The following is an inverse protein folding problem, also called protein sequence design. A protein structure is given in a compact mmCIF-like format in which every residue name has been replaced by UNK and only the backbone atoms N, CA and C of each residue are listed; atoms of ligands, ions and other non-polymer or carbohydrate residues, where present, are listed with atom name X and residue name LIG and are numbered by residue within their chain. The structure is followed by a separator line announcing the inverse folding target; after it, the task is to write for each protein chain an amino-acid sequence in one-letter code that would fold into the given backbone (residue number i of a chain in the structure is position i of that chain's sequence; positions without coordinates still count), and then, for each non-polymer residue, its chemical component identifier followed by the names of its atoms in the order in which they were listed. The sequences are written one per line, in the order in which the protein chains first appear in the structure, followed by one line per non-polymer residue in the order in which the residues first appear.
data_IF_275148875704
#
_entry.id   IF_275148875704
#
_cell.length_a   1.000
_cell.length_b   1.000
_cell.length_c   1.000
_cell.angle_alpha   90.00
_cell.angle_beta   90.00
_cell.angle_gamma   90.00
#
_symmetry.space_group_name_H-M   'P 1'
#
loop_
_entity.id
_entity.type
_entity.pdbx_description
1 polymer ?
#
# COMPACT_ATOMS: atom_id res chain seq x y z
N UNK A 1 30.32 -1.57 10.03
CA UNK A 1 31.14 -0.39 9.12
C UNK A 1 29.71 -0.09 8.24
N UNK A 2 29.73 -0.89 7.27
CA UNK A 2 28.46 -0.42 6.23
C UNK A 2 27.24 0.39 6.45
N UNK A 3 26.78 -0.29 7.37
CA UNK A 3 25.26 0.23 8.17
C UNK A 3 25.39 1.43 8.32
N UNK A 4 26.51 2.23 9.30
CA UNK A 4 27.19 3.16 9.37
C UNK A 4 26.95 4.39 8.41
N UNK A 5 27.41 3.82 7.11
CA UNK A 5 27.94 4.34 5.61
C UNK A 5 26.50 4.81 5.34
N UNK A 6 25.61 3.66 5.22
CA UNK A 6 24.39 3.62 4.43
C UNK A 6 23.40 4.75 5.71
N UNK A 7 23.63 5.14 7.03
CA UNK A 7 22.85 5.95 7.54
C UNK A 7 23.55 7.38 7.19
N UNK A 8 24.89 7.57 7.20
CA UNK A 8 25.45 8.62 6.57
C UNK A 8 25.04 9.34 5.64
N UNK A 9 24.93 7.97 4.26
CA UNK A 9 23.86 8.42 2.67
C UNK A 9 22.85 9.20 2.73
N UNK A 10 21.95 8.33 3.88
CA UNK A 10 20.25 8.89 3.69
C UNK A 10 20.35 10.82 4.89
N UNK A 11 21.33 10.27 5.90
CA UNK A 11 21.05 11.89 6.43
C UNK A 11 21.58 12.55 5.75
N UNK A 12 22.79 12.68 5.14
CA UNK A 12 23.40 13.91 3.84
C UNK A 12 22.37 14.02 3.15
N UNK A 13 21.37 13.14 2.26
CA UNK A 13 20.02 13.48 1.26
C UNK A 13 19.28 14.32 1.62
N UNK A 14 18.55 13.59 2.86
CA UNK A 14 17.81 14.34 3.97
C UNK A 14 17.67 15.59 3.94
N UNK A 15 18.98 16.07 4.89
CA UNK A 15 19.17 16.88 5.54
C UNK A 15 19.31 18.19 3.83
N UNK A 16 20.14 17.69 2.69
CA UNK A 16 21.02 18.89 1.89
C UNK A 16 19.95 18.53 0.29
N UNK A 17 19.45 17.41 0.39
CA UNK A 17 18.57 17.76 -1.09
C UNK A 17 17.47 18.82 -1.40
N UNK A 18 17.35 19.23 -2.78
CA UNK A 18 16.64 20.75 -3.00
C UNK A 18 14.86 20.68 -2.80
N UNK A 19 14.56 19.60 -2.46
CA UNK A 19 13.64 19.43 -1.68
C UNK A 19 13.22 18.31 -0.77
N UNK A 20 12.28 18.26 -0.45
CA UNK A 20 11.72 17.67 0.97
C UNK A 20 11.55 16.15 0.84
N UNK A 21 12.35 15.20 1.61
CA UNK A 21 12.41 13.66 1.02
C UNK A 21 12.29 13.09 2.20
N UNK A 22 11.49 12.38 2.53
CA UNK A 22 11.17 11.46 3.61
C UNK A 22 12.25 10.50 3.38
N UNK A 23 12.58 10.17 4.93
CA UNK A 23 13.53 8.76 5.32
C UNK A 23 13.01 7.73 5.08
N UNK A 24 11.77 7.58 4.81
CA UNK A 24 11.39 5.94 4.85
C UNK A 24 11.49 6.01 2.82
N UNK A 25 10.54 6.98 2.49
CA UNK A 25 11.32 6.71 1.05
C UNK A 25 12.48 6.08 0.17
N UNK A 26 13.62 6.99 1.56
CA UNK A 26 15.24 6.74 0.96
C UNK A 26 15.73 5.09 0.64
N UNK A 27 14.86 5.12 2.69
CA UNK A 27 15.03 3.12 2.90
C UNK A 27 14.93 2.21 1.87
N UNK A 28 13.32 2.30 1.18
CA UNK A 28 12.72 1.94 0.46
C UNK A 28 13.36 1.93 -1.02
N UNK A 29 13.29 2.93 -1.23
CA UNK A 29 14.47 3.18 -2.61
C UNK A 29 15.71 2.07 -2.29
N UNK A 30 16.20 2.36 -1.54
CA UNK A 30 17.53 1.58 -0.92
C UNK A 30 17.40 -0.38 -0.86
N UNK A 31 16.84 -0.39 -0.61
CA UNK A 31 15.93 -1.81 -0.18
C UNK A 31 15.58 -2.26 -1.80
N UNK A 32 14.84 -1.57 -2.59
CA UNK A 32 14.50 -1.90 -3.58
C UNK A 32 16.04 -1.90 -5.00
N UNK A 33 16.64 -1.32 -4.62
CA UNK A 33 17.95 -1.19 -5.65
C UNK A 33 18.60 -2.19 -5.13
N UNK A 34 18.92 -2.61 -3.84
CA UNK A 34 19.42 -3.79 -3.48
C UNK A 34 19.10 -4.79 -4.45
N UNK A 35 17.55 -4.94 -3.86
CA UNK A 35 16.82 -6.59 -4.83
C UNK A 35 17.03 -6.11 -6.49
N UNK A 36 16.96 -5.15 -6.79
CA UNK A 36 16.96 -4.77 -8.41
C UNK A 36 18.16 -5.22 -9.06
N UNK A 37 20.13 -5.52 -7.81
CA UNK A 37 21.17 -5.61 -8.19
C UNK A 37 21.40 -6.94 -8.21
N UNK A 38 20.43 -8.23 -7.56
CA UNK A 38 20.56 -9.45 -7.78
C UNK A 38 19.90 -10.25 -8.79
N UNK A 39 19.77 -9.02 -10.07
CA UNK A 39 19.26 -9.72 -11.28
C UNK A 39 17.94 -10.84 -11.22
N UNK A 40 17.56 -10.93 -10.59
CA UNK A 40 16.48 -12.11 -10.25
C UNK A 40 15.37 -11.26 -10.74
N UNK A 41 14.39 -11.57 -11.86
CA UNK A 41 13.18 -11.18 -12.06
C UNK A 41 12.02 -11.60 -11.79
N UNK A 42 12.32 -12.45 -10.63
CA UNK A 42 10.99 -13.25 -9.14
C UNK A 42 11.65 -12.47 -8.32
N UNK A 43 12.30 -11.79 -7.88
CA UNK A 43 12.38 -11.32 -6.72
C UNK A 43 12.24 -9.51 -6.99
N UNK A 44 11.28 -9.26 -5.56
CA UNK A 44 10.91 -8.01 -5.25
C UNK A 44 10.61 -7.36 -3.90
N UNK A 45 10.82 -6.43 -3.40
CA UNK A 45 10.63 -5.14 -2.34
C UNK A 45 8.96 -5.46 -2.22
N UNK A 46 8.00 -5.77 -1.07
CA UNK A 46 6.56 -4.71 -0.85
C UNK A 46 6.85 -4.10 0.03
N UNK A 47 6.81 -2.59 -0.33
CA UNK A 47 6.47 -1.64 1.08
C UNK A 47 5.58 -1.94 2.26
N UNK A 48 5.57 -2.01 3.34
CA UNK A 48 4.66 -2.32 4.22
C UNK A 48 3.05 -1.67 3.58
N UNK A 49 2.88 -0.65 3.18
CA UNK A 49 1.22 -0.59 2.20
C UNK A 49 0.83 -0.95 1.51
N UNK A 50 1.58 -1.92 0.49
CA UNK A 50 1.57 -2.57 -0.77
C UNK A 50 1.32 -4.27 0.47
N UNK A 51 2.11 -4.22 1.05
CA UNK A 51 1.71 -5.78 1.76
C UNK A 51 0.84 -6.04 2.41
N UNK A 52 0.15 -4.59 3.24
CA UNK A 52 -0.93 -4.46 3.94
C UNK A 52 -2.42 -4.90 2.98
N UNK A 53 -2.07 -4.05 1.54
CA UNK A 53 -3.04 -4.39 0.53
C UNK A 53 -3.30 -6.10 -0.13
N UNK A 54 -2.19 -6.58 -0.03
CA UNK A 54 -1.92 -7.90 -0.73
C UNK A 54 -1.98 -8.66 0.48
N UNK A 55 -2.31 -8.35 1.76
CA UNK A 55 -2.89 -9.09 2.91
C UNK A 55 -4.52 -9.27 2.42
N UNK A 56 -4.89 -7.64 2.53
CA UNK A 56 -6.10 -8.29 2.15
C UNK A 56 -7.04 -8.64 1.71
N UNK A 57 -6.26 -8.74 0.29
CA UNK A 57 -6.98 -9.54 -0.30
C UNK A 57 -6.48 -10.65 -0.45
N UNK A 58 -5.51 -11.33 0.12
CA UNK A 58 -5.25 -12.62 -0.01
C UNK A 58 -6.09 -13.46 1.54
N UNK A 59 -5.81 -12.86 2.52
CA UNK A 59 -6.25 -13.18 3.62
C UNK A 59 -8.18 -13.26 3.60
N UNK A 60 -8.64 -12.43 2.85
CA UNK A 60 -9.96 -11.95 2.59
C UNK A 60 -10.57 -11.14 4.10
N UNK A 61 -9.29 -11.16 4.76
CA UNK A 61 -9.79 -9.95 5.78
C UNK A 61 -9.69 -8.71 5.24
N UNK A 62 -10.79 -8.34 4.64
CA UNK A 62 -10.77 -6.69 4.60
C UNK A 62 -10.90 -6.17 6.24
N UNK A 63 -9.98 -5.30 6.30
CA UNK A 63 -10.33 -4.44 7.53
C UNK A 63 -11.12 -3.34 6.96
N UNK A 64 -12.16 -3.86 7.10
CA UNK A 64 -13.37 -2.66 6.76
C UNK A 64 -14.68 -3.56 6.83
N UNK A 65 -15.76 -3.17 6.20
CA UNK A 65 -17.10 -3.09 6.43
C UNK A 65 -17.64 -4.72 5.51
N UNK A 66 -16.45 -5.04 4.62
CA UNK A 66 -16.44 -6.40 4.01
C UNK A 66 -17.69 -6.04 2.72
N UNK A 67 -17.03 -4.96 1.84
CA UNK A 67 -17.60 -4.33 0.65
C UNK A 67 -16.44 -5.10 -0.52
N UNK A 68 -16.41 -5.12 -1.64
CA UNK A 68 -15.70 -4.98 -2.90
C UNK A 68 -16.17 -3.12 -3.56
N UNK A 69 -15.24 -2.21 -3.50
CA UNK A 69 -15.68 -0.77 -4.13
C UNK A 69 -14.87 -0.28 -5.05
N UNK A 70 -15.03 0.24 -5.95
CA UNK A 70 -14.21 1.01 -6.83
C UNK A 70 -14.73 2.31 -6.93
N UNK A 71 -13.85 3.42 -7.71
CA UNK A 71 -14.05 4.95 -7.89
C UNK A 71 -14.95 4.47 -9.03
N UNK A 72 -15.90 5.34 -8.90
CA UNK A 72 -16.63 5.86 -10.90
C UNK A 72 -17.59 6.78 -10.80
N UNK A 73 -17.34 7.42 -11.28
CA UNK A 73 -17.39 9.00 -11.72
C UNK A 73 -17.29 9.72 -10.57
N UNK A 74 -16.37 9.35 -9.42
CA UNK A 74 -15.57 10.49 -8.30
C UNK A 74 -16.52 10.16 -7.04
N UNK A 75 -17.29 8.91 -7.20
CA UNK A 75 -18.13 8.49 -6.07
C UNK A 75 -17.34 7.15 -5.81
N UNK A 76 -17.02 6.65 -4.02
CA UNK A 76 -16.70 5.14 -3.88
C UNK A 76 -18.21 4.34 -4.46
N UNK A 77 -18.05 3.21 -5.07
CA UNK A 77 -19.07 2.43 -5.80
C UNK A 77 -18.65 1.44 -4.52
N UNK A 78 -20.24 0.53 -4.67
CA UNK A 78 -19.96 -1.06 -4.13
C UNK A 78 -20.00 -2.37 -5.65
N UNK A 79 -19.31 -2.53 -5.74
CA UNK A 79 -19.01 -3.53 -7.09
C UNK A 79 -19.50 -5.26 -6.41
N UNK A 80 -19.40 -5.43 -5.61
CA UNK A 80 -20.23 -6.43 -4.62
C UNK A 80 -19.91 -6.12 -3.46
N UNK A 81 -21.02 -7.03 -2.37
CA UNK A 81 -20.76 -7.40 -1.14
C UNK A 81 -20.66 -8.55 -1.00
N UNK A 82 -19.41 -8.85 0.04
CA UNK A 82 -18.47 -10.13 0.53
C UNK A 82 -19.84 -11.22 0.90
N UNK A 83 -19.61 -12.29 0.26
CA UNK A 83 -20.81 -13.12 0.81
C UNK A 83 -20.94 -13.21 2.03
N UNK A 84 -21.94 -12.99 3.12
CA UNK A 84 -21.52 -13.55 4.85
C UNK A 84 -20.98 -12.18 5.42
N UNK A 85 -20.21 -11.44 5.20
CA UNK A 85 -19.58 -10.22 5.55
C UNK A 85 -20.97 -9.01 5.83
N UNK A 86 -19.89 -8.34 7.58
CA UNK A 86 -20.96 -6.93 7.64
C UNK A 86 -21.79 -6.04 6.40
N UNK A 87 -21.49 -5.95 5.67
CA UNK A 87 -22.12 -4.78 4.48
C UNK A 87 -23.23 -5.79 3.98
N UNK A 88 -22.98 -7.02 3.72
CA UNK A 88 -24.11 -7.98 2.90
C UNK A 88 -24.80 -8.22 4.17
N UNK A 89 -24.88 -8.24 5.34
CA UNK A 89 -25.58 -8.12 6.71
C UNK A 89 -26.28 -7.16 6.86
N UNK A 90 -25.85 -5.91 6.58
CA UNK A 90 -26.81 -4.91 6.73
C UNK A 90 -27.58 -4.43 5.54
N UNK A 91 -27.54 -4.83 4.45
CA UNK A 91 -28.15 -4.74 3.18
C UNK A 91 -27.54 -3.57 2.04
N UNK A 92 -26.12 -3.60 1.94
CA UNK A 92 -25.54 -2.93 1.04
C UNK A 92 -25.42 -3.48 0.06
N UNK A 93 -25.65 -3.26 -1.43
CA UNK A 93 -25.79 -4.33 -2.66
C UNK A 93 -24.69 -3.22 -3.84
N UNK A 94 -24.62 -4.12 -4.55
CA UNK A 94 -23.89 -4.09 -5.83
C UNK A 94 -24.30 -2.74 -6.27
N UNK A 95 -24.06 -1.89 -6.93
CA UNK A 95 -23.95 -0.31 -7.37
C UNK A 95 -24.19 0.86 -6.22
N UNK A 96 -24.62 0.32 -4.91
CA UNK A 96 -24.68 1.38 -3.61
C UNK A 96 -23.27 2.63 -3.90
N UNK A 97 -23.44 3.98 -3.68
CA UNK A 97 -22.92 5.07 -3.31
C UNK A 97 -22.16 5.48 -2.24
N UNK A 98 -21.12 5.72 -1.94
CA UNK A 98 -20.86 6.60 -0.77
C UNK A 98 -20.94 7.93 -1.24
N UNK A 99 -20.86 8.74 -0.68
CA UNK A 99 -21.40 10.44 -0.96
C UNK A 99 -20.07 10.96 0.18
N UNK A 100 -19.85 10.54 1.21
CA UNK A 100 -19.50 10.90 2.52
C UNK A 100 -18.77 9.55 2.99
N UNK A 101 -17.54 9.73 3.72
CA UNK A 101 -17.08 8.40 4.43
C UNK A 101 -16.50 9.01 5.83
#
# INVERSE_FOLDING_TARGET
MRVRVLQEVVDRVESSFVEEVRTDDLYDAAIDGLIRDLGDPHSSFLPRAEYENLRIRTEGEYGGVGLEVTERNGYVTVVSPIAGGPGGRVGIRAGDRFFEI
#
